data_IF_444946703368
#
_entry.id   IF_444946703368
#
_cell.length_a   1.000
_cell.length_b   1.000
_cell.length_c   1.000
_cell.angle_alpha   90.00
_cell.angle_beta   90.00
_cell.angle_gamma   90.00
#
_symmetry.space_group_name_H-M   'P 1'
#
loop_
_entity.id
_entity.type
_entity.pdbx_description
1 polymer ?
#
# COMPACT_ATOMS: atom_id res chain seq x y z
N UNK A 1 -33.42 72.77 7.88
CA UNK A 1 -32.14 73.03 6.75
C UNK A 1 -31.96 71.41 7.56
N UNK A 2 -32.19 70.15 6.74
CA UNK A 2 -31.69 68.73 7.23
C UNK A 2 -30.71 68.71 6.49
N UNK A 3 -29.45 68.28 7.26
CA UNK A 3 -28.16 67.62 6.84
C UNK A 3 -28.41 65.81 6.14
N UNK A 4 -28.25 65.55 5.26
CA UNK A 4 -28.42 64.09 4.77
C UNK A 4 -27.04 63.50 4.78
N UNK A 5 -26.58 62.67 5.77
CA UNK A 5 -25.74 61.89 5.61
C UNK A 5 -25.46 61.04 4.89
N UNK A 6 -24.34 60.82 4.01
CA UNK A 6 -24.57 60.09 3.24
C UNK A 6 -23.63 59.16 3.45
N UNK A 7 -24.05 57.61 3.67
CA UNK A 7 -23.06 56.62 4.49
C UNK A 7 -22.72 55.89 3.27
N UNK A 8 -20.99 55.78 3.07
CA UNK A 8 -20.03 55.00 2.09
C UNK A 8 -20.12 53.85 2.37
N UNK A 9 -20.15 52.72 1.89
CA UNK A 9 -20.02 51.55 2.27
C UNK A 9 -18.67 51.34 2.14
N UNK A 10 -18.42 50.97 3.42
CA UNK A 10 -16.92 50.30 3.37
C UNK A 10 -16.78 49.01 3.30
N UNK A 11 -16.34 49.35 1.78
CA UNK A 11 -16.03 47.52 1.25
C UNK A 11 -14.74 47.37 1.63
N UNK A 12 -14.47 46.26 2.55
CA UNK A 12 -14.04 45.50 3.20
C UNK A 12 -12.86 44.83 2.21
N UNK A 13 -12.04 45.49 1.76
CA UNK A 13 -11.16 44.49 1.23
C UNK A 13 -10.22 43.33 2.13
N UNK A 14 -11.22 42.01 1.75
CA UNK A 14 -10.38 40.54 1.93
C UNK A 14 -9.41 40.76 1.08
N UNK A 15 -8.39 40.57 1.58
CA UNK A 15 -6.77 40.28 1.12
C UNK A 15 -6.86 38.92 0.98
N UNK A 16 -7.22 38.31 -0.30
CA UNK A 16 -6.95 36.79 -0.83
C UNK A 16 -5.36 35.96 0.39
N UNK A 17 -6.05 35.52 1.31
CA UNK A 17 -5.23 34.88 2.09
C UNK A 17 -4.04 34.11 1.23
N UNK A 18 -3.34 34.13 0.80
CA UNK A 18 -2.26 33.08 -0.05
C UNK A 18 -1.87 32.15 0.88
N UNK A 19 -2.11 30.82 0.82
CA UNK A 19 -1.60 29.79 1.11
C UNK A 19 0.23 29.96 1.44
N UNK A 20 0.13 29.71 2.83
CA UNK A 20 1.74 29.53 3.45
C UNK A 20 2.56 28.74 2.62
N UNK A 21 1.66 27.94 2.14
CA UNK A 21 2.46 26.36 1.57
C UNK A 21 1.64 26.47 -0.06
N UNK A 22 2.44 26.59 -0.96
CA UNK A 22 2.18 26.20 -2.38
C UNK A 22 1.40 24.91 -2.20
N UNK A 23 0.58 25.43 -3.79
CA UNK A 23 -0.68 24.00 -3.74
C UNK A 23 0.41 23.28 -4.91
N UNK A 24 1.74 23.37 -4.94
CA UNK A 24 2.83 22.14 -5.30
C UNK A 24 3.90 22.35 -5.08
N UNK A 25 3.99 21.93 -3.48
CA UNK A 25 5.22 21.78 -2.61
C UNK A 25 6.22 20.73 -2.58
N UNK A 26 7.21 20.12 -3.06
CA UNK A 26 7.65 19.17 -2.75
C UNK A 26 8.85 19.61 -1.60
N UNK A 27 8.70 18.85 -0.59
CA UNK A 27 9.56 18.82 0.26
C UNK A 27 11.66 19.04 0.11
N UNK A 28 12.31 19.28 0.08
CA UNK A 28 13.29 18.66 0.40
C UNK A 28 13.59 17.79 0.97
N UNK A 29 14.51 16.77 0.77
CA UNK A 29 14.47 15.14 1.16
C UNK A 29 16.00 15.35 1.15
N UNK A 30 16.94 16.07 1.44
CA UNK A 30 18.45 16.09 1.42
C UNK A 30 18.99 15.47 2.83
N UNK A 31 18.06 15.57 3.96
CA UNK A 31 18.80 15.30 5.36
C UNK A 31 17.66 13.76 6.02
N UNK A 32 17.12 12.76 4.42
CA UNK A 32 16.40 12.27 4.98
C UNK A 32 17.51 11.00 5.32
N UNK A 33 17.20 10.10 6.42
CA UNK A 33 17.61 8.64 6.36
C UNK A 33 17.85 7.93 6.14
N UNK A 34 16.71 7.87 4.44
CA UNK A 34 16.11 6.81 4.16
C UNK A 34 16.01 7.28 2.40
N UNK A 35 15.98 6.45 1.46
CA UNK A 35 15.58 6.89 -0.37
C UNK A 35 14.07 5.87 -0.51
N UNK A 36 13.22 6.62 -0.81
CA UNK A 36 12.51 6.53 -1.32
C UNK A 36 11.91 6.27 -2.78
N UNK A 37 11.65 5.44 -3.25
CA UNK A 37 11.05 4.69 -4.83
C UNK A 37 10.26 4.58 -5.21
N UNK A 38 9.86 4.78 -5.92
CA UNK A 38 8.64 5.04 -6.31
C UNK A 38 8.51 4.01 -7.56
N UNK A 39 8.36 2.56 -7.94
CA UNK A 39 8.17 2.09 -9.17
C UNK A 39 6.96 1.35 -9.84
N UNK A 40 6.74 0.76 -10.66
CA UNK A 40 5.44 0.11 -11.77
C UNK A 40 6.14 -1.26 -11.79
N UNK A 41 5.65 -2.00 -10.89
CA UNK A 41 6.89 -3.83 -11.49
C UNK A 41 5.76 -4.41 -12.57
N UNK A 42 6.61 -4.74 -13.72
CA UNK A 42 5.93 -4.98 -14.43
C UNK A 42 5.70 -6.95 -14.23
N UNK A 43 4.42 -7.22 -14.08
CA UNK A 43 4.01 -8.81 -13.96
C UNK A 43 4.17 -9.65 -15.20
N UNK A 44 4.22 -10.66 -15.31
CA UNK A 44 4.33 -11.71 -16.92
C UNK A 44 2.96 -11.30 -17.71
N UNK A 45 2.10 -11.25 -17.69
CA UNK A 45 0.94 -10.72 -18.45
C UNK A 45 0.89 -9.09 -18.60
N UNK A 46 1.97 -8.44 -18.61
CA UNK A 46 2.30 -6.86 -18.41
C UNK A 46 1.85 -5.75 -17.85
N UNK A 47 0.92 -6.50 -16.91
CA UNK A 47 0.66 -5.50 -16.22
C UNK A 47 1.35 -4.89 -15.10
N UNK A 48 1.40 -3.59 -14.52
CA UNK A 48 2.39 -2.80 -13.60
C UNK A 48 1.59 -2.53 -12.50
N UNK A 49 2.37 -2.75 -11.73
CA UNK A 49 1.54 -2.83 -9.97
C UNK A 49 2.68 -2.00 -9.27
N UNK A 50 2.16 -1.01 -8.56
CA UNK A 50 2.37 0.01 -7.88
C UNK A 50 3.19 -0.53 -6.49
N UNK A 51 4.62 0.35 -6.89
CA UNK A 51 5.59 -0.32 -5.54
C UNK A 51 6.39 0.67 -5.04
N UNK A 52 6.19 1.20 -3.62
CA UNK A 52 7.06 1.71 -2.97
C UNK A 52 8.26 1.08 -1.97
N UNK A 53 9.31 1.34 -2.34
CA UNK A 53 10.40 0.56 -1.79
C UNK A 53 11.16 2.02 -0.84
N UNK A 54 11.68 1.63 0.21
CA UNK A 54 11.60 2.66 1.38
C UNK A 54 13.14 1.75 1.86
N UNK A 55 14.10 2.18 1.25
CA UNK A 55 15.36 1.67 1.69
C UNK A 55 16.54 2.78 2.64
N UNK A 56 16.80 2.54 3.63
CA UNK A 56 17.79 2.90 4.75
C UNK A 56 18.79 3.44 4.01
N UNK A 57 19.40 4.78 4.00
CA UNK A 57 20.67 5.01 3.47
C UNK A 57 21.68 5.15 3.68
N UNK A 58 22.80 4.56 2.56
CA UNK A 58 23.73 3.67 2.89
C UNK A 58 23.62 2.05 2.57
N UNK A 59 22.13 1.36 3.29
CA UNK A 59 21.75 0.15 2.92
C UNK A 59 22.73 -0.56 1.93
N UNK A 60 23.28 -1.42 2.31
CA UNK A 60 24.25 -2.86 1.25
C UNK A 60 23.82 -3.97 1.64
N UNK A 61 23.59 -4.99 1.11
CA UNK A 61 23.55 -6.26 1.78
C UNK A 61 22.25 -6.36 2.37
N UNK A 62 21.11 -5.54 2.09
CA UNK A 62 20.01 -5.68 3.24
C UNK A 62 19.36 -6.51 2.82
N UNK A 63 18.87 -7.11 3.92
CA UNK A 63 16.99 -8.03 3.26
C UNK A 63 15.67 -7.16 3.18
N UNK A 64 15.09 -8.07 1.78
CA UNK A 64 14.25 -6.94 1.58
C UNK A 64 12.96 -7.61 2.69
N UNK A 65 11.92 -6.72 2.78
CA UNK A 65 11.01 -7.38 3.21
C UNK A 65 9.79 -6.63 2.68
N UNK A 66 8.81 -7.45 2.42
CA UNK A 66 7.77 -6.89 1.40
C UNK A 66 6.04 -7.34 2.36
N UNK A 67 5.29 -6.38 1.61
CA UNK A 67 3.95 -6.17 2.07
C UNK A 67 2.87 -6.05 0.71
N UNK A 68 2.43 -6.82 0.42
CA UNK A 68 1.27 -6.63 -0.72
C UNK A 68 -0.10 -6.27 -0.31
N UNK A 69 -1.03 -5.11 -0.39
CA UNK A 69 -1.49 -4.44 0.24
C UNK A 69 -2.97 -4.20 -0.35
N UNK A 70 -4.37 -4.14 -0.03
CA UNK A 70 -5.10 -3.32 -0.54
C UNK A 70 -5.15 -2.43 -0.20
N UNK A 71 -4.86 -1.68 0.70
CA UNK A 71 -4.83 -0.68 1.29
C UNK A 71 -4.38 0.84 1.47
N UNK A 72 -3.31 0.92 -0.12
CA UNK A 72 -2.63 2.09 -0.65
C UNK A 72 -1.35 1.70 0.05
N UNK A 73 -0.84 1.03 -0.45
CA UNK A 73 0.56 0.80 -0.45
C UNK A 73 1.83 2.61 -0.39
N UNK A 74 1.09 3.70 -0.99
CA UNK A 74 1.81 5.04 -0.61
C UNK A 74 1.59 5.38 0.36
N UNK A 75 0.32 4.95 1.10
CA UNK A 75 -0.45 5.68 2.89
C UNK A 75 0.65 4.62 3.50
N UNK A 76 0.59 3.30 3.24
CA UNK A 76 1.62 2.02 4.42
C UNK A 76 2.65 2.42 4.46
N UNK A 77 3.91 3.15 3.53
CA UNK A 77 4.86 3.49 3.18
C UNK A 77 5.17 4.81 3.83
N UNK A 78 3.99 5.76 3.86
CA UNK A 78 4.50 7.34 4.73
C UNK A 78 3.03 7.54 5.26
N UNK A 79 3.22 6.85 6.48
CA UNK A 79 2.34 7.76 7.69
C UNK A 79 2.42 9.13 7.74
N UNK A 80 3.69 9.77 7.82
CA UNK A 80 3.52 10.97 8.24
C UNK A 80 4.81 11.22 7.38
N UNK A 81 5.14 12.91 6.86
CA UNK A 81 6.33 12.84 6.60
C UNK A 81 7.37 13.28 7.75
N UNK A 82 8.46 12.64 7.50
CA UNK A 82 9.23 12.82 8.33
C UNK A 82 11.14 12.49 7.61
N UNK A 83 11.83 13.18 8.13
CA UNK A 83 13.27 12.60 7.42
C UNK A 83 13.79 11.31 7.88
N UNK A 84 12.91 10.60 9.07
CA UNK A 84 13.35 9.39 9.83
C UNK A 84 12.44 8.67 9.32
N UNK A 85 13.33 7.22 8.79
CA UNK A 85 12.84 6.06 8.01
C UNK A 85 11.47 5.75 9.07
N UNK A 86 12.03 5.34 10.92
CA UNK A 86 11.23 4.96 11.94
C UNK A 86 9.91 5.51 12.12
N UNK A 87 9.60 6.88 11.95
CA UNK A 87 8.81 7.62 11.76
C UNK A 87 7.84 7.49 10.73
N UNK A 88 8.09 7.52 9.39
CA UNK A 88 7.57 7.85 8.19
C UNK A 88 6.86 6.29 8.36
N UNK A 89 7.02 5.08 8.35
CA UNK A 89 6.78 3.85 8.11
C UNK A 89 5.92 3.14 9.88
N UNK A 90 4.83 2.03 9.18
CA UNK A 90 4.15 1.88 10.24
C UNK A 90 5.19 1.55 11.96
N UNK A 91 4.61 1.46 13.02
CA UNK A 91 5.27 1.49 14.20
C UNK A 91 5.59 0.29 14.28
N UNK A 92 4.75 -1.35 13.89
CA UNK A 92 5.10 -2.53 13.57
C UNK A 92 6.46 -2.88 12.84
N UNK A 93 6.92 -1.64 12.42
CA UNK A 93 8.26 -2.04 11.73
C UNK A 93 9.17 -1.57 12.27
N UNK A 94 9.33 -1.10 13.52
CA UNK A 94 10.04 -0.58 14.20
C UNK A 94 11.67 -1.46 14.47
N UNK A 95 11.45 -2.23 14.72
CA UNK A 95 12.41 -3.87 14.69
C UNK A 95 12.83 -4.02 13.79
N UNK A 96 12.38 -3.69 12.44
CA UNK A 96 12.70 -4.50 10.78
C UNK A 96 13.71 -2.84 10.37
N UNK A 97 13.71 -1.89 10.91
CA UNK A 97 13.90 -0.58 10.08
C UNK A 97 15.11 -0.35 11.13
N UNK A 98 15.04 -0.83 12.37
CA UNK A 98 16.25 -0.95 13.51
C UNK A 98 17.61 -1.75 12.78
N UNK A 99 16.67 -2.87 12.49
CA UNK A 99 17.80 -4.18 11.78
C UNK A 99 18.17 -3.80 9.93
N UNK A 100 17.97 -2.97 9.39
CA UNK A 100 18.74 -2.36 8.37
C UNK A 100 17.61 -2.52 7.24
N UNK A 101 16.76 -3.30 6.94
CA UNK A 101 15.69 -3.91 6.16
C UNK A 101 15.21 -2.61 5.04
N UNK A 102 15.01 -3.05 4.11
CA UNK A 102 14.67 -2.34 3.07
C UNK A 102 13.60 -2.68 3.17
N UNK A 103 12.35 -1.78 3.16
CA UNK A 103 10.64 -1.84 3.60
C UNK A 103 10.29 -1.97 2.28
N UNK A 104 9.09 -2.74 1.28
CA UNK A 104 8.40 -2.32 0.39
C UNK A 104 7.37 -3.10 0.70
N UNK A 105 6.37 -1.48 -0.19
CA UNK A 105 4.98 -1.57 -0.17
C UNK A 105 4.01 -1.69 -1.24
N UNK A 106 3.87 -2.82 -1.87
CA UNK A 106 2.90 -3.28 -3.33
C UNK A 106 1.54 -3.00 -3.00
N UNK A 107 0.67 -2.04 -3.94
CA UNK A 107 -0.78 -2.48 -4.25
C UNK A 107 -1.07 -3.66 -5.15
N UNK A 108 -2.06 -4.29 -4.23
CA UNK A 108 -2.40 -5.11 -5.32
C UNK A 108 -3.03 -5.02 -6.49
N UNK A 109 -3.38 -5.74 -7.47
CA UNK A 109 -3.28 -5.50 -9.08
C UNK A 109 -4.90 -4.81 -8.75
N UNK A 110 -5.45 -4.15 -9.23
CA UNK A 110 -6.39 -3.20 -9.56
C UNK A 110 -6.42 -2.47 -8.74
N UNK A 111 -6.06 -1.94 -7.49
CA UNK A 111 -5.97 -1.22 -6.35
C UNK A 111 -5.29 -0.13 -6.65
N UNK A 112 -5.49 0.94 -6.02
CA UNK A 112 -4.93 2.39 -6.32
C UNK A 112 -4.10 2.46 -7.44
N UNK A 113 -2.97 2.68 -7.06
CA UNK A 113 -1.74 2.85 -8.30
C UNK A 113 -1.42 1.61 -9.16
N UNK A 114 -1.51 0.50 -8.60
CA UNK A 114 -1.71 -0.33 -9.63
C UNK A 114 -2.72 -0.59 -10.92
N UNK A 115 -2.60 -1.45 -12.11
CA UNK A 115 -2.93 -1.30 -13.08
C UNK A 115 -3.66 -2.75 -13.02
N UNK A 116 -4.48 -2.93 -13.62
CA UNK A 116 -5.18 -4.37 -14.02
C UNK A 116 -6.83 -3.96 -13.44
N UNK A 117 -7.34 -5.02 -13.67
CA UNK A 117 -8.81 -5.17 -12.85
C UNK A 117 -8.33 -5.66 -11.52
N UNK A 118 -9.33 -5.44 -10.74
CA UNK A 118 -9.37 -5.77 -9.13
C UNK A 118 -10.26 -6.83 -8.96
N UNK A 119 -10.13 -7.97 -8.45
CA UNK A 119 -10.48 -9.14 -8.21
C UNK A 119 -10.40 -9.50 -6.63
N UNK A 120 -11.85 -8.75 -5.67
CA UNK A 120 -11.13 -9.79 -3.81
C UNK A 120 -10.85 -10.89 -4.11
N UNK A 121 -9.59 -11.35 -3.58
CA UNK A 121 -9.53 -12.84 -2.96
C UNK A 121 -9.50 -13.64 -4.40
N UNK A 122 -9.08 -13.71 -5.36
CA UNK A 122 -8.69 -13.96 -6.56
C UNK A 122 -8.52 -15.32 -6.53
N UNK A 123 -9.47 -16.49 -7.34
CA UNK A 123 -8.67 -18.01 -6.64
C UNK A 123 -7.63 -17.74 -7.37
N UNK A 124 -6.83 -19.00 -6.63
CA UNK A 124 -5.24 -19.77 -7.19
C UNK A 124 -6.10 -20.48 -9.17
N UNK A 125 -5.18 -20.24 -9.81
CA UNK A 125 -5.10 -21.07 -11.23
C UNK A 125 -5.55 -22.28 -11.07
N UNK A 126 -6.72 -22.53 -11.39
CA UNK A 126 -7.73 -23.87 -11.61
C UNK A 126 -8.96 -23.34 -12.20
N UNK A 127 -9.74 -24.56 -11.95
CA UNK A 127 -11.15 -24.44 -12.47
C UNK A 127 -11.64 -23.12 -12.78
N UNK A 128 -11.70 -22.38 -11.75
CA UNK A 128 -12.72 -21.00 -11.18
C UNK A 128 -11.38 -20.18 -11.55
N UNK A 129 -10.03 -20.14 -12.12
CA UNK A 129 -9.12 -18.80 -12.86
C UNK A 129 -8.71 -19.66 -13.71
N UNK A 130 -8.79 -20.23 -15.08
CA UNK A 130 -8.43 -21.57 -15.51
C UNK A 130 -6.94 -20.24 -16.49
N UNK A 131 -6.89 -19.24 -16.40
CA UNK A 131 -5.82 -18.38 -17.30
C UNK A 131 -5.83 -16.60 -16.58
N UNK A 132 -6.05 -16.24 -15.50
CA UNK A 132 -6.07 -15.47 -14.85
C UNK A 132 -5.10 -15.10 -14.25
N UNK A 133 -4.17 -13.86 -13.67
CA UNK A 133 -3.19 -13.90 -12.85
C UNK A 133 -3.89 -13.60 -11.54
N UNK A 134 -2.71 -13.85 -10.86
CA UNK A 134 -3.71 -14.03 -9.08
C UNK A 134 -2.34 -13.71 -8.53
N UNK A 135 -2.50 -13.40 -7.13
CA UNK A 135 -1.76 -12.88 -6.14
C UNK A 135 -0.22 -13.78 -5.88
N UNK A 136 -0.51 -15.30 -6.28
CA UNK A 136 0.12 -15.90 -6.43
C UNK A 136 1.07 -15.41 -7.38
N UNK A 137 0.85 -15.50 -8.61
CA UNK A 137 1.79 -15.26 -9.93
C UNK A 137 2.24 -13.68 -9.70
N UNK A 138 1.61 -12.92 -9.08
CA UNK A 138 2.31 -11.28 -8.88
C UNK A 138 2.90 -11.27 -7.54
N UNK A 139 2.84 -12.41 -6.74
CA UNK A 139 3.87 -12.05 -5.66
C UNK A 139 5.22 -12.59 -6.26
N UNK A 140 5.65 -13.62 -6.92
CA UNK A 140 6.80 -14.36 -7.41
C UNK A 140 6.99 -13.20 -8.35
N UNK A 141 6.63 -12.54 -9.29
CA UNK A 141 7.33 -12.00 -10.13
C UNK A 141 7.76 -10.53 -9.63
N UNK A 142 7.08 -10.08 -8.77
CA UNK A 142 7.49 -8.69 -7.72
C UNK A 142 8.39 -9.20 -7.15
N UNK A 143 8.77 -10.40 -6.33
CA UNK A 143 10.33 -11.00 -5.78
C UNK A 143 11.55 -11.04 -6.82
N UNK A 144 11.18 -11.68 -7.49
CA UNK A 144 11.89 -12.09 -9.18
C UNK A 144 12.16 -10.42 -9.76
N UNK A 145 11.59 -9.56 -9.73
CA UNK A 145 12.07 -7.72 -10.35
C UNK A 145 12.87 -7.51 -8.80
N UNK A 146 12.38 -7.82 -7.35
CA UNK A 146 13.08 -7.01 -6.73
C UNK A 146 14.93 -7.25 -6.68
N UNK A 147 14.93 -8.59 -6.37
CA UNK A 147 16.23 -9.54 -6.57
C UNK A 147 17.25 -9.10 -7.41
N UNK A 148 16.59 -8.45 -8.45
CA UNK A 148 17.18 -8.46 -10.00
C UNK A 148 17.51 -6.67 -9.58
N UNK A 149 16.47 -5.90 -9.42
CA UNK A 149 16.71 -4.19 -9.53
C UNK A 149 16.36 -3.64 -8.16
N UNK A 150 16.72 -4.05 -7.46
CA UNK A 150 17.49 -3.26 -6.03
C UNK A 150 18.61 -4.06 -5.32
N UNK A 151 19.45 -3.03 -6.13
CA UNK A 151 20.70 -3.85 -5.80
C UNK A 151 21.52 -3.67 -4.41
N UNK A 152 20.80 -2.95 -3.27
CA UNK A 152 21.10 -2.33 -2.20
C UNK A 152 20.44 -3.83 -1.59
N UNK A 153 20.12 -4.52 -1.92
CA UNK A 153 19.46 -6.09 -1.29
C UNK A 153 20.81 -6.52 -1.34
N UNK A 154 20.53 -8.00 -0.40
CA UNK A 154 21.07 -9.26 -0.48
C UNK A 154 20.46 -10.31 -1.46
N UNK A 155 18.72 -9.99 -1.82
CA UNK A 155 18.85 -11.03 -2.68
C UNK A 155 17.89 -12.15 -2.24
N UNK A 156 17.73 -11.54 -0.48
CA UNK A 156 16.68 -12.59 0.62
C UNK A 156 15.43 -11.58 0.60
N UNK A 157 14.19 -12.33 0.69
CA UNK A 157 12.99 -11.62 1.01
C UNK A 157 12.11 -12.35 2.20
N UNK A 158 11.82 -11.31 2.79
CA UNK A 158 10.69 -11.91 4.09
C UNK A 158 9.22 -11.06 3.10
N UNK A 159 8.31 -11.99 3.71
CA UNK A 159 7.03 -11.78 3.80
C UNK A 159 6.21 -11.36 5.13
N UNK A 160 5.80 -10.14 5.39
CA UNK A 160 4.56 -10.20 6.14
C UNK A 160 3.80 -9.53 6.09
N UNK A 161 2.29 -9.82 6.45
CA UNK A 161 0.99 -8.85 6.39
C UNK A 161 0.11 -9.38 7.02
N UNK A 162 -0.93 -8.73 7.54
CA UNK A 162 -2.34 -9.13 8.36
C UNK A 162 -3.59 -9.01 7.39
N UNK A 163 -4.45 -9.68 8.38
CA UNK A 163 -5.78 -9.80 7.43
C UNK A 163 -5.45 -10.43 6.24
N UNK A 164 -5.96 -9.15 4.83
CA UNK A 164 -5.80 -8.97 3.42
C UNK A 164 -4.74 -9.43 3.24
N UNK A 165 -3.54 -8.99 3.63
CA UNK A 165 -2.29 -8.54 3.42
C UNK A 165 -1.69 -10.45 3.82
N UNK A 166 -2.20 -10.62 4.73
CA UNK A 166 -1.73 -12.02 5.23
C UNK A 166 -2.19 -13.05 4.44
N UNK A 167 -3.66 -12.44 3.94
CA UNK A 167 -3.71 -13.51 2.53
C UNK A 167 -2.72 -13.46 1.46
N UNK A 168 -1.79 -12.06 0.88
CA UNK A 168 -1.31 -12.48 -0.07
C UNK A 168 -0.22 -12.71 0.34
N UNK A 169 0.29 -13.37 1.50
CA UNK A 169 1.51 -13.87 1.88
C UNK A 169 1.39 -15.46 1.76
N UNK A 170 -0.29 -15.76 2.66
CA UNK A 170 -0.29 -17.20 1.87
C UNK A 170 -0.43 -17.30 0.39
N UNK A 171 -1.04 -17.05 -0.04
CA UNK A 171 -1.19 -16.76 -1.68
C UNK A 171 0.79 -16.86 -2.08
N UNK A 172 1.71 -16.58 -1.65
CA UNK A 172 2.72 -16.25 -2.54
C UNK A 172 3.61 -18.08 -1.73
N UNK A 173 2.98 -18.37 -0.91
CA UNK A 173 3.25 -19.31 -0.39
C UNK A 173 3.07 -20.68 -0.81
N UNK A 174 1.53 -20.55 -1.79
CA UNK A 174 1.35 -21.74 -3.11
C UNK A 174 2.37 -22.15 -4.20
N UNK A 175 3.30 -20.99 -4.51
CA UNK A 175 4.35 -21.15 -4.88
C UNK A 175 5.36 -20.00 -5.09
N UNK A 176 6.37 -20.72 -3.92
CA UNK A 176 7.26 -19.76 -3.72
C UNK A 176 8.27 -19.25 -4.37
N UNK A 177 8.60 -17.75 -4.48
CA UNK A 177 10.27 -17.45 -5.27
C UNK A 177 11.31 -18.65 -4.42
N UNK A 178 12.14 -18.85 -5.17
CA UNK A 178 13.28 -18.83 -4.28
C UNK A 178 14.38 -18.43 -3.18
N UNK A 179 14.01 -16.94 -3.94
CA UNK A 179 14.11 -15.78 -2.25
C UNK A 179 13.72 -15.71 -1.85
N UNK A 180 11.96 -15.83 -1.33
CA UNK A 180 11.41 -15.88 -0.78
C UNK A 180 11.58 -16.71 1.04
N UNK A 181 12.51 -16.08 1.53
CA UNK A 181 13.39 -17.08 3.24
C UNK A 181 12.26 -17.50 3.56
N UNK A 182 11.12 -16.21 4.25
CA UNK A 182 10.28 -15.92 5.76
C UNK A 182 9.39 -15.46 5.03
N UNK A 183 7.76 -16.16 5.51
CA UNK A 183 6.71 -15.91 5.37
C UNK A 183 5.82 -15.59 6.75
N UNK A 184 4.92 -15.02 6.76
CA UNK A 184 4.68 -14.35 8.36
C UNK A 184 3.26 -13.72 7.77
N UNK A 185 1.84 -15.01 7.41
CA UNK A 185 0.96 -14.41 7.50
C UNK A 185 0.06 -14.50 8.60
N UNK A 186 -0.27 -13.13 9.25
CA UNK A 186 -0.79 -13.06 10.37
C UNK A 186 -2.15 -13.17 9.78
N UNK A 187 -3.43 -13.54 10.55
CA UNK A 187 -4.63 -13.59 10.40
C UNK A 187 -5.28 -13.27 9.56
N UNK A 188 -4.59 -14.35 8.65
CA UNK A 188 -4.99 -14.30 7.08
C UNK A 188 -6.28 -14.61 6.56
N UNK A 189 -7.29 -13.62 5.53
CA UNK A 189 -8.45 -13.97 5.34
C UNK A 189 -8.22 -15.32 4.37
N UNK A 190 -8.34 -15.92 4.63
CA UNK A 190 -8.80 -17.22 3.66
C UNK A 190 -10.20 -18.10 3.39
N UNK A 191 -10.96 -17.77 5.01
CA UNK A 191 -12.00 -18.77 4.88
C UNK A 191 -13.31 -17.82 5.05
N UNK A 192 -13.72 -17.13 3.74
CA UNK A 192 -14.79 -16.21 4.21
C UNK A 192 -15.92 -16.44 4.94
N UNK A 193 -16.19 -17.91 4.64
CA UNK A 193 -17.80 -18.71 5.32
C UNK A 193 -17.66 -18.94 6.39
N UNK A 194 -16.33 -19.31 7.13
CA UNK A 194 -16.45 -20.40 8.61
C UNK A 194 -16.01 -19.00 9.39
N UNK A 195 -15.23 -18.82 9.55
CA UNK A 195 -14.64 -16.93 10.41
C UNK A 195 -14.12 -16.14 9.96
N UNK A 196 -14.65 -15.23 9.09
CA UNK A 196 -13.72 -14.44 8.33
C UNK A 196 -14.88 -13.02 8.73
N UNK A 197 -14.34 -12.12 7.73
CA UNK A 197 -14.84 -10.49 8.15
C UNK A 197 -16.91 -10.44 7.89
N UNK A 198 -16.58 -11.24 6.60
CA UNK A 198 -18.22 -11.53 5.91
C UNK A 198 -19.12 -12.60 6.52
N UNK A 199 -18.60 -13.63 7.24
CA UNK A 199 -19.28 -14.67 7.78
C UNK A 199 -18.82 -15.21 8.98
N UNK A 200 -19.90 -15.81 9.60
CA UNK A 200 -19.20 -16.78 10.92
C UNK A 200 -20.00 -17.65 10.67
N UNK A 201 -19.61 -19.20 10.72
CA UNK A 201 -20.32 -20.10 10.49
C UNK A 201 -21.40 -19.94 9.53
N UNK A 202 -21.50 -19.65 8.47
CA UNK A 202 -22.61 -19.64 7.47
C UNK A 202 -23.08 -18.07 7.96
N UNK A 203 -23.30 -17.81 8.93
CA UNK A 203 -24.28 -16.50 8.76
C UNK A 203 -23.50 -15.23 8.78
N UNK A 204 -24.18 -14.57 7.97
CA UNK A 204 -23.59 -12.93 7.58
C UNK A 204 -23.89 -11.83 8.47
N UNK A 205 -22.58 -11.28 8.40
CA UNK A 205 -22.07 -10.28 9.21
C UNK A 205 -22.45 -8.94 9.06
N UNK A 206 -23.18 -8.35 10.05
CA UNK A 206 -23.48 -6.68 9.53
C UNK A 206 -22.36 -5.90 10.46
N UNK A 207 -22.02 -5.95 11.18
CA UNK A 207 -20.59 -5.24 11.75
C UNK A 207 -19.79 -4.90 10.34
N UNK A 208 -18.95 -3.52 10.56
CA UNK A 208 -17.93 -3.27 10.13
C UNK A 208 -17.97 -3.17 8.54
N UNK A 209 -19.36 -3.27 7.69
CA UNK A 209 -19.86 -3.79 6.20
C UNK A 209 -18.99 -2.43 5.45
N UNK A 210 -19.54 -1.43 6.07
CA UNK A 210 -18.75 -0.25 4.91
C UNK A 210 -17.70 -0.10 4.89
N UNK A 211 -16.88 -0.69 5.98
CA UNK A 211 -15.24 -0.28 5.86
C UNK A 211 -14.79 -1.83 5.30
N UNK A 212 -15.01 -2.75 5.12
CA UNK A 212 -14.70 -3.98 4.42
C UNK A 212 -15.44 -3.66 2.76
N UNK A 213 -16.79 -2.80 2.61
CA UNK A 213 -16.37 -2.41 0.90
C UNK A 213 -16.10 -2.12 0.87
N UNK A 214 -15.93 -0.38 1.42
CA UNK A 214 -14.99 0.40 0.81
C UNK A 214 -13.60 -0.01 1.00
N UNK A 215 -12.82 -0.66 1.51
CA UNK A 215 -11.35 -1.04 1.93
C UNK A 215 -10.85 -2.19 0.93
N UNK A 216 -12.20 -2.70 0.97
CA UNK A 216 -11.80 -4.53 0.61
C UNK A 216 -12.05 -5.04 -1.14
N UNK A 217 -13.45 -4.42 -1.35
CA UNK A 217 -14.43 -4.65 -2.21
C UNK A 217 -14.36 -3.49 -3.03
N UNK A 218 -13.72 -2.24 -3.42
CA UNK A 218 -13.98 -1.70 -3.95
C UNK A 218 -12.21 -0.95 -4.79
N UNK A 219 -12.34 -0.90 -5.71
CA UNK A 219 -11.04 -0.17 -6.39
C UNK A 219 -10.25 0.45 -6.10
N UNK A 220 -10.38 1.45 -5.52
CA UNK A 220 -9.83 2.55 -4.90
C UNK A 220 -9.99 2.77 -3.59
N UNK A 221 -11.10 2.56 -2.79
CA UNK A 221 -11.49 2.46 -1.30
C UNK A 221 -12.00 4.20 -1.04
N UNK A 222 -12.56 4.38 -2.35
CA UNK A 222 -13.07 6.12 -2.43
C UNK A 222 -14.64 5.74 -2.95
N UNK A 223 -14.76 4.88 -3.37
CA UNK A 223 -16.16 4.97 -4.13
C UNK A 223 -17.49 5.46 -3.49
N UNK A 224 -18.08 6.17 -3.24
CA UNK A 224 -19.57 6.76 -2.90
C UNK A 224 -20.37 5.50 -3.25
N UNK A 225 -20.46 4.68 -2.51
CA UNK A 225 -21.68 3.37 -2.26
C UNK A 225 -22.96 3.90 -1.37
N UNK A 226 -23.40 5.26 -1.12
CA UNK A 226 -24.31 4.90 0.04
C UNK A 226 -25.45 5.91 -0.70
#
# INVERSE_FOLDING_TARGET
MLAAFAALPLCAQTNPMTPAIPAKFTPPRTNYDYVKRVVMIPMRDGVKLYTVIVIPKGAHDAPILLTRTPYNAAGRAERMLSPHMLDTLPQGDDVFVKAGYIRVFQDVRGKYGSEGEYVMTPPPRGPLNPNGPNDTTDAWDTIDWLVKHVPESNGKVGMLGSSYEGFTVVMALLHPHPALKVACPESPMVDGWMGDDWFHYGAFRQQMLPYIYDQQATRTGKEDWW
#
